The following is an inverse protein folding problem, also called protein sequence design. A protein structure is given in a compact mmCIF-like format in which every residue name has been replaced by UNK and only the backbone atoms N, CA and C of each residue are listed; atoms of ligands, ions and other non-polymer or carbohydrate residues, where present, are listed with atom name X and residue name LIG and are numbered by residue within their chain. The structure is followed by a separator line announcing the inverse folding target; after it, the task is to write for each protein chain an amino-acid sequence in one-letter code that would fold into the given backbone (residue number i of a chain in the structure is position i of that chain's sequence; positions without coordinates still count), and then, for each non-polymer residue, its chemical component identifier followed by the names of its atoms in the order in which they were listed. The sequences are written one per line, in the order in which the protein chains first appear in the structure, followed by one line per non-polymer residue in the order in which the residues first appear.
data_IF_994686261301
#
_entry.id   IF_994686261301
#
_cell.length_a   1.000
_cell.length_b   1.000
_cell.length_c   1.000
_cell.angle_alpha   90.00
_cell.angle_beta   90.00
_cell.angle_gamma   90.00
#
_symmetry.space_group_name_H-M   'P 1'
#
loop_
_entity.id
_entity.type
_entity.pdbx_description
1 polymer ?
#
# COMPACT_ATOMS: atom_id res chain seq x y z
N UNK A 1 -4.70 21.31 10.45
CA UNK A 1 -3.37 21.40 11.21
C UNK A 1 -3.04 20.21 11.96
N UNK A 2 -1.71 19.33 11.73
CA UNK A 2 -1.74 18.16 12.48
C UNK A 2 -0.73 17.60 13.79
N UNK A 3 -0.55 19.00 13.58
CA UNK A 3 0.57 18.74 14.37
C UNK A 3 0.57 19.85 15.97
N UNK A 4 -1.03 20.14 16.58
CA UNK A 4 -1.28 20.99 17.35
C UNK A 4 -0.69 20.95 18.39
N UNK A 5 -0.12 19.99 19.34
CA UNK A 5 0.28 19.71 20.31
C UNK A 5 2.04 19.93 20.41
N UNK A 6 2.17 19.52 19.84
CA UNK A 6 4.33 20.49 19.43
C UNK A 6 4.00 21.83 19.43
N UNK A 7 4.84 22.49 19.84
CA UNK A 7 4.55 24.19 20.30
C UNK A 7 5.84 24.79 19.60
N UNK A 8 6.41 23.91 18.55
CA UNK A 8 7.85 24.13 17.66
C UNK A 8 6.83 24.65 16.53
N UNK A 9 5.69 24.07 16.26
CA UNK A 9 5.26 24.29 15.05
C UNK A 9 4.26 25.58 14.59
N UNK A 10 3.78 26.09 15.92
CA UNK A 10 3.42 27.10 15.83
C UNK A 10 3.71 28.42 15.33
N UNK A 11 5.16 29.01 14.95
CA UNK A 11 5.22 29.92 14.38
C UNK A 11 5.73 29.75 13.39
N UNK A 12 5.63 28.57 12.78
CA UNK A 12 6.16 28.10 11.74
C UNK A 12 5.68 28.36 10.09
N UNK A 13 5.90 29.12 9.11
CA UNK A 13 5.23 29.90 8.31
C UNK A 13 6.08 29.93 6.88
N UNK A 14 7.17 28.93 7.07
CA UNK A 14 8.11 28.93 5.55
C UNK A 14 8.22 27.24 5.01
N UNK A 15 7.26 26.44 5.94
CA UNK A 15 6.74 25.07 5.19
C UNK A 15 4.86 25.26 5.30
N UNK A 16 4.70 24.01 4.88
CA UNK A 16 3.41 23.67 4.83
C UNK A 16 3.24 22.01 4.52
N UNK A 17 1.95 21.16 4.89
CA UNK A 17 1.57 20.10 4.80
C UNK A 17 0.37 20.58 3.47
N UNK A 18 0.19 19.48 2.80
CA UNK A 18 -0.58 19.52 1.51
C UNK A 18 -1.54 18.39 2.58
N UNK A 19 -2.68 18.14 2.97
CA UNK A 19 -3.24 18.04 4.03
C UNK A 19 -2.65 17.07 5.13
N UNK A 20 -2.38 16.14 5.53
CA UNK A 20 -1.79 15.63 6.84
C UNK A 20 -0.37 15.29 6.40
N UNK A 21 -0.41 14.69 5.23
CA UNK A 21 1.29 13.81 4.93
C UNK A 21 1.80 14.12 4.22
N UNK A 22 1.91 15.39 3.33
CA UNK A 22 2.70 15.43 2.30
C UNK A 22 3.56 17.08 3.04
N UNK A 23 4.91 16.74 3.30
CA UNK A 23 5.08 18.67 3.66
C UNK A 23 5.84 19.42 2.91
N UNK A 24 5.95 20.32 2.49
CA UNK A 24 6.54 20.88 1.30
C UNK A 24 7.13 22.43 1.77
N UNK A 25 8.58 22.17 1.61
CA UNK A 25 9.73 23.01 1.98
C UNK A 25 10.60 23.49 0.99
N UNK A 26 9.59 24.84 0.78
CA UNK A 26 10.01 25.57 -0.35
C UNK A 26 11.24 26.45 0.44
N UNK A 27 12.26 26.98 -0.84
CA UNK A 27 13.73 27.39 -0.53
C UNK A 27 13.49 28.99 -0.86
N UNK A 28 13.26 29.70 0.21
CA UNK A 28 13.02 30.80 0.38
C UNK A 28 14.17 32.79 -0.27
N UNK A 29 14.99 32.08 0.66
CA UNK A 29 16.49 32.94 0.40
C UNK A 29 17.17 32.67 -1.03
N UNK A 30 17.42 34.13 -1.48
CA UNK A 30 18.33 33.90 -2.73
C UNK A 30 19.25 33.11 -2.89
N UNK A 31 19.54 32.29 -4.19
CA UNK A 31 20.92 31.81 -4.23
C UNK A 31 21.34 30.64 -2.75
N UNK A 32 20.42 30.07 -2.30
CA UNK A 32 20.02 29.12 -1.60
C UNK A 32 20.18 27.62 -1.93
N UNK A 33 20.76 26.60 -1.65
CA UNK A 33 20.71 25.25 -2.33
C UNK A 33 20.22 24.15 -1.12
N UNK A 34 20.25 24.50 0.11
CA UNK A 34 19.82 24.11 1.07
C UNK A 34 18.75 25.07 1.90
N UNK A 35 17.79 24.10 2.44
CA UNK A 35 16.86 24.47 3.39
C UNK A 35 17.02 23.81 5.08
N UNK A 36 17.04 24.62 5.67
CA UNK A 36 17.13 24.45 6.99
C UNK A 36 15.32 24.72 7.68
N UNK A 37 14.74 23.36 8.08
CA UNK A 37 13.77 23.38 8.56
C UNK A 37 13.09 22.24 9.65
N UNK A 38 12.70 22.87 10.56
CA UNK A 38 11.98 22.06 11.76
C UNK A 38 11.30 21.00 11.20
N UNK A 39 11.45 19.27 11.27
CA UNK A 39 10.15 18.26 11.34
C UNK A 39 9.56 18.01 12.23
N UNK A 40 8.40 17.87 12.08
CA UNK A 40 7.46 17.66 13.17
C UNK A 40 8.07 16.35 13.88
N UNK A 41 7.54 15.47 15.22
CA UNK A 41 7.61 14.64 15.87
C UNK A 41 6.52 13.24 14.80
N UNK A 42 7.50 12.55 14.00
CA UNK A 42 7.37 11.32 12.73
C UNK A 42 8.29 11.26 12.12
N UNK A 43 8.49 9.95 11.70
CA UNK A 43 9.12 9.29 10.48
C UNK A 43 8.70 10.73 9.11
N UNK A 44 9.77 10.64 8.66
CA UNK A 44 9.58 11.74 7.06
C UNK A 44 10.59 10.97 6.12
N UNK A 45 10.09 10.93 4.88
CA UNK A 45 10.63 9.82 3.72
C UNK A 45 9.99 11.45 2.92
N UNK A 46 11.88 10.93 1.99
CA UNK A 46 12.18 12.03 0.47
C UNK A 46 11.41 11.10 -0.17
N UNK A 47 10.25 12.41 -0.80
CA UNK A 47 9.36 11.99 -2.06
C UNK A 47 9.61 11.09 -3.02
N UNK A 48 10.86 12.01 -3.72
CA UNK A 48 11.73 11.75 -4.74
C UNK A 48 12.54 9.85 -4.64
N UNK A 49 13.58 10.29 -3.75
CA UNK A 49 14.21 8.93 -3.33
C UNK A 49 13.84 7.77 -2.42
N UNK A 50 12.63 8.54 -2.14
CA UNK A 50 11.99 7.45 -0.62
C UNK A 50 12.87 7.29 0.21
N UNK A 51 13.78 7.58 0.66
CA UNK A 51 14.80 7.55 2.19
C UNK A 51 14.46 7.99 2.81
N UNK A 52 14.61 7.78 4.11
CA UNK A 52 14.27 8.04 5.55
C UNK A 52 15.31 9.41 5.85
N UNK A 53 14.45 10.52 5.74
CA UNK A 53 15.23 11.46 5.67
C UNK A 53 15.08 12.39 7.08
N UNK A 54 14.28 11.85 8.39
CA UNK A 54 14.36 12.20 9.17
C UNK A 54 13.10 11.20 10.55
N UNK A 55 13.19 10.78 11.72
CA UNK A 55 12.49 10.68 12.41
C UNK A 55 11.82 11.91 13.22
N UNK A 56 12.05 13.06 12.96
CA UNK A 56 11.16 14.40 13.59
C UNK A 56 11.69 14.50 14.75
N UNK A 57 10.86 15.35 14.88
CA UNK A 57 11.09 16.35 16.54
C UNK A 57 12.30 17.45 16.63
N UNK A 58 12.83 17.73 15.20
CA UNK A 58 14.07 17.98 14.91
C UNK A 58 14.57 19.01 13.76
N UNK A 59 15.08 20.01 13.97
CA UNK A 59 15.50 20.88 12.63
C UNK A 59 16.54 19.68 12.02
N UNK A 60 16.25 19.95 10.89
CA UNK A 60 17.23 19.48 9.81
C UNK A 60 17.30 20.45 8.65
N UNK A 61 18.45 20.20 7.76
CA UNK A 61 19.04 20.65 6.60
C UNK A 61 18.78 19.82 5.24
N UNK A 62 18.21 20.27 4.39
CA UNK A 62 17.98 19.35 3.00
C UNK A 62 18.27 19.93 2.01
N UNK A 63 18.84 19.24 0.87
CA UNK A 63 19.41 19.87 -0.17
C UNK A 63 18.21 20.26 -1.14
N UNK A 64 18.20 20.83 -1.11
CA UNK A 64 17.39 21.92 -2.53
C UNK A 64 17.65 22.72 -3.49
N UNK A 65 18.58 22.19 -4.48
CA UNK A 65 19.54 22.39 -5.96
C UNK A 65 18.14 23.44 -6.73
N UNK A 66 18.81 23.91 -7.67
CA UNK A 66 17.84 24.93 -8.64
C UNK A 66 16.57 24.19 -8.86
N UNK A 67 16.58 22.89 -8.89
CA UNK A 67 15.62 22.22 -9.99
C UNK A 67 14.43 21.54 -8.92
N UNK A 68 15.23 21.44 -7.57
CA UNK A 68 14.19 20.49 -6.69
C UNK A 68 13.60 20.93 -5.60
N UNK A 69 12.65 21.42 -5.64
CA UNK A 69 11.43 21.90 -4.14
C UNK A 69 11.53 20.08 -3.18
N UNK A 70 12.24 20.59 -1.71
CA UNK A 70 12.17 19.49 -1.42
C UNK A 70 10.73 18.93 -0.70
N UNK A 71 10.17 17.74 -0.98
CA UNK A 71 8.89 17.47 -0.09
C UNK A 71 8.57 16.13 0.46
N UNK A 72 8.41 15.96 1.62
CA UNK A 72 8.65 15.09 2.53
C UNK A 72 6.77 14.29 2.76
N UNK A 73 7.28 13.11 2.74
CA UNK A 73 5.83 11.81 2.55
C UNK A 73 5.95 11.76 4.26
N UNK A 74 5.20 11.65 5.22
CA UNK A 74 4.88 11.39 6.53
C UNK A 74 4.62 10.07 6.72
N UNK A 75 5.39 9.43 8.00
CA UNK A 75 4.84 8.16 8.24
C UNK A 75 4.00 7.65 8.93
N UNK A 76 2.90 6.88 7.95
CA UNK A 76 1.81 6.45 8.62
C UNK A 76 0.71 7.11 7.50
N UNK A 77 1.44 7.33 6.51
CA UNK A 77 -0.20 7.78 5.11
C UNK A 77 0.26 6.66 3.72
N UNK A 78 -0.57 7.02 3.13
CA UNK A 78 -0.67 6.14 1.88
C UNK A 78 -1.79 7.09 1.16
N UNK A 79 -0.48 7.60 -0.15
CA UNK A 79 -0.66 8.82 -0.92
C UNK A 79 -1.25 8.12 -2.46
N UNK A 80 -2.46 8.20 -2.45
CA UNK A 80 -2.83 8.14 -4.16
C UNK A 80 -2.12 8.84 -5.32
N UNK A 81 -1.65 8.30 -6.06
CA UNK A 81 -1.36 9.76 -7.05
C UNK A 81 -2.04 8.56 -8.65
N UNK A 82 -1.63 9.28 -9.61
CA UNK A 82 -2.06 9.34 -10.91
C UNK A 82 -0.79 9.53 -11.74
N UNK A 83 -0.27 8.63 -12.89
CA UNK A 83 0.98 8.91 -14.30
C UNK A 83 0.47 10.12 -14.70
N UNK A 84 1.36 11.46 -14.68
CA UNK A 84 1.51 12.53 -15.36
C UNK A 84 0.76 12.36 -16.62
N UNK A 85 0.38 13.48 -17.37
CA UNK A 85 0.30 13.91 -18.58
C UNK A 85 -0.79 14.69 -19.06
N UNK A 86 0.11 15.48 -20.45
CA UNK A 86 0.34 16.92 -20.52
C UNK A 86 -1.48 17.83 -20.44
N UNK A 87 -2.09 16.97 -19.87
CA UNK A 87 -3.80 17.44 -19.32
C UNK A 87 -4.31 16.24 -18.31
N UNK A 88 -5.29 17.01 -17.50
CA UNK A 88 -5.77 16.81 -16.58
C UNK A 88 -6.95 15.02 -17.08
N UNK A 89 -7.41 15.79 -18.30
CA UNK A 89 -8.29 14.99 -18.93
C UNK A 89 -7.47 13.65 -19.48
N UNK A 90 -6.24 13.79 -19.93
CA UNK A 90 -5.29 12.71 -20.74
C UNK A 90 -5.14 11.65 -19.30
N UNK A 91 -4.35 12.47 -18.06
CA UNK A 91 -3.88 11.98 -16.62
C UNK A 91 -5.21 10.97 -16.22
N UNK A 92 -6.53 11.52 -16.35
CA UNK A 92 -7.55 10.52 -15.36
C UNK A 92 -8.25 9.27 -16.51
N UNK A 93 -7.47 9.38 -17.23
CA UNK A 93 -7.06 8.20 -17.75
C UNK A 93 -6.33 6.75 -18.10
N UNK A 94 -5.42 7.34 -16.84
CA UNK A 94 -3.95 6.63 -16.71
C UNK A 94 -4.40 6.12 -14.95
N UNK A 95 -3.28 4.98 -14.99
CA UNK A 95 -3.43 3.90 -13.96
C UNK A 95 -3.25 5.05 -12.53
N UNK A 96 -3.86 4.64 -10.92
CA UNK A 96 -3.14 4.97 -10.10
C UNK A 96 -2.66 4.33 -9.48
N UNK A 97 -1.54 4.97 -8.46
CA UNK A 97 -0.57 4.21 -8.09
C UNK A 97 -0.72 4.99 -6.32
N UNK A 98 0.06 3.93 -5.65
CA UNK A 98 0.10 4.08 -4.15
C UNK A 98 1.58 4.13 -3.81
N UNK A 99 1.63 5.33 -3.08
CA UNK A 99 2.91 5.31 -2.27
C UNK A 99 2.26 5.20 -0.63
N UNK A 100 2.76 3.92 -0.31
CA UNK A 100 2.32 4.00 1.34
C UNK A 100 3.89 3.78 2.01
N UNK A 101 4.00 5.19 2.94
CA UNK A 101 4.84 5.54 3.65
C UNK A 101 4.92 4.75 5.83
N UNK A 102 5.02 3.75 5.96
CA UNK A 102 4.84 2.92 6.92
C UNK A 102 5.39 4.14 8.18
N UNK A 103 4.86 3.85 8.97
CA UNK A 103 5.72 4.88 10.36
C UNK A 103 5.93 3.99 11.05
N UNK A 104 6.75 4.09 12.52
CA UNK A 104 7.68 2.88 13.46
C UNK A 104 6.89 1.69 13.89
N UNK A 105 5.65 1.81 13.52
CA UNK A 105 4.81 0.24 14.05
C UNK A 105 4.27 -0.34 12.51
N UNK A 106 5.22 0.10 11.47
CA UNK A 106 5.09 -0.63 10.33
C UNK A 106 3.27 -0.48 9.46
N UNK A 107 2.23 0.50 10.44
CA UNK A 107 1.08 0.91 9.43
C UNK A 107 1.27 2.33 9.10
N UNK A 108 0.14 2.57 8.13
CA UNK A 108 -0.31 3.37 7.27
C UNK A 108 -1.21 3.30 6.88
N UNK A 109 -2.06 4.85 6.83
CA UNK A 109 -3.37 4.73 6.12
C UNK A 109 -3.64 5.72 5.32
N UNK A 110 -4.71 5.95 3.83
CA UNK A 110 -4.92 6.59 3.32
C UNK A 110 -6.35 6.50 2.88
N UNK A 111 -7.11 7.44 1.97
CA UNK A 111 -8.04 7.44 0.90
C UNK A 111 -8.15 7.98 -0.43
N UNK A 112 -9.00 7.72 -0.84
CA UNK A 112 -8.92 8.16 -2.51
C UNK A 112 -10.79 8.45 -2.90
N UNK A 113 -10.92 9.65 -2.56
CA UNK A 113 -11.90 10.02 -3.62
C UNK A 113 -11.73 10.80 -5.10
N UNK A 114 -13.23 9.90 -5.79
CA UNK A 114 -12.91 9.75 -7.05
C UNK A 114 -14.32 9.82 -7.93
N UNK A 115 -14.76 10.90 -8.45
CA UNK A 115 -16.09 11.11 -9.26
C UNK A 115 -15.79 11.29 -10.49
N UNK A 116 -16.70 12.04 -11.03
CA UNK A 116 -16.04 12.41 -12.83
C UNK A 116 -14.97 13.38 -13.01
N UNK A 117 -15.01 14.73 -11.53
CA UNK A 117 -14.14 15.34 -11.76
C UNK A 117 -14.74 17.10 -12.33
N UNK A 118 -16.20 16.66 -12.81
CA UNK A 118 -16.94 18.08 -13.65
C UNK A 118 -18.30 18.28 -12.91
N UNK A 119 -18.57 17.68 -12.67
CA UNK A 119 -20.35 17.97 -11.98
C UNK A 119 -20.28 18.76 -10.39
N UNK A 120 -21.84 19.32 -10.40
CA UNK A 120 -21.75 20.22 -9.09
C UNK A 120 -22.20 19.45 -8.07
N UNK A 121 -23.42 18.20 -8.56
CA UNK A 121 -23.83 17.61 -7.27
C UNK A 121 -22.89 15.98 -6.90
N UNK A 122 -21.75 15.64 -7.09
CA UNK A 122 -21.45 14.43 -7.48
C UNK A 122 -21.63 13.58 -5.50
N UNK A 123 -21.38 14.49 -5.08
CA UNK A 123 -21.26 14.47 -3.47
C UNK A 123 -22.33 14.13 -3.17
N UNK A 124 -23.32 15.05 -2.98
CA UNK A 124 -25.26 15.25 -2.63
C UNK A 124 -25.85 13.81 -3.48
N UNK A 125 -25.77 13.64 -4.73
CA UNK A 125 -26.15 12.29 -5.38
C UNK A 125 -25.62 10.82 -5.20
N UNK A 126 -24.67 11.12 -4.53
CA UNK A 126 -23.40 9.90 -4.10
C UNK A 126 -22.56 9.60 -5.19
N UNK A 127 -22.33 9.87 -6.62
CA UNK A 127 -22.40 9.71 -7.27
C UNK A 127 -20.62 9.87 -7.40
N UNK A 128 -20.11 9.08 -6.74
CA UNK A 128 -18.71 9.00 -6.79
C UNK A 128 -18.12 7.81 -5.56
N UNK A 129 -16.77 7.20 -5.53
CA UNK A 129 -16.10 6.24 -5.29
C UNK A 129 -15.17 6.86 -4.05
N UNK A 130 -15.37 6.06 -3.03
CA UNK A 130 -14.37 6.22 -1.64
C UNK A 130 -13.73 5.06 -1.86
N UNK A 131 -12.34 4.76 -1.91
CA UNK A 131 -11.53 4.05 -1.18
C UNK A 131 -10.61 4.25 -0.10
N UNK A 132 -10.45 3.04 0.99
CA UNK A 132 -9.67 3.38 2.14
C UNK A 132 -8.50 2.09 1.87
N UNK A 133 -7.45 3.16 2.12
CA UNK A 133 -6.72 1.96 2.05
C UNK A 133 -5.82 2.24 3.71
N UNK A 134 -5.53 0.27 3.70
CA UNK A 134 -4.56 0.34 4.94
C UNK A 134 -3.20 -0.67 4.93
N UNK A 135 -2.07 0.06 5.21
CA UNK A 135 -1.04 -0.89 5.67
C UNK A 135 -1.08 -1.44 6.77
N UNK A 136 -0.93 -2.74 7.21
CA UNK A 136 -0.61 -3.09 8.79
C UNK A 136 0.60 -4.19 8.48
N UNK A 137 1.86 -3.89 9.30
CA UNK A 137 3.09 -4.49 8.90
C UNK A 137 3.75 -5.13 7.14
N UNK A 138 3.41 -6.51 7.25
CA UNK A 138 3.37 -6.95 6.23
C UNK A 138 2.39 -7.02 4.65
N UNK A 139 1.29 -6.11 5.16
CA UNK A 139 -0.06 -6.49 4.69
C UNK A 139 -0.85 -4.87 4.33
N UNK A 140 -0.47 -4.98 2.80
CA UNK A 140 -1.46 -3.49 2.21
C UNK A 140 -2.61 -3.95 2.27
N UNK A 141 -4.40 -3.47 2.34
CA UNK A 141 -4.91 -3.43 1.89
C UNK A 141 -6.06 -2.28 1.19
N UNK A 142 -6.81 -2.70 0.36
CA UNK A 142 -7.57 -1.35 0.13
C UNK A 142 -9.30 -2.08 -0.07
N UNK A 143 -10.10 -0.80 0.74
CA UNK A 143 -11.64 -1.22 0.63
C UNK A 143 -12.37 -0.60 -0.10
N UNK A 144 -13.71 -0.59 -0.84
CA UNK A 144 -14.80 0.58 -0.97
C UNK A 144 -15.59 0.76 0.38
N UNK A 145 -15.17 2.04 0.82
CA UNK A 145 -16.52 2.83 1.54
C UNK A 145 -17.52 3.01 1.40
N UNK A 146 -17.59 3.76 -0.46
CA UNK A 146 -18.62 3.91 -0.91
C UNK A 146 -18.52 3.88 -2.31
N UNK A 147 -19.08 3.21 -3.89
CA UNK A 147 -19.20 3.12 -5.02
C UNK A 147 -20.42 3.26 -5.63
N UNK A 148 -20.90 4.72 -5.77
CA UNK A 148 -21.68 5.35 -6.67
C UNK A 148 -21.78 5.53 -7.90
N UNK A 149 -20.13 6.16 -8.53
CA UNK A 149 -19.69 6.22 -9.82
C UNK A 149 -19.63 5.18 -10.90
N UNK A 150 -19.98 4.77 -11.62
CA UNK A 150 -19.71 3.87 -12.85
C UNK A 150 -18.17 3.69 -13.16
N UNK A 151 -17.27 4.71 -13.19
CA UNK A 151 -16.07 4.63 -13.36
C UNK A 151 -15.25 3.70 -13.04
N UNK A 152 -14.19 3.25 -13.88
CA UNK A 152 -13.25 2.15 -13.62
C UNK A 152 -11.94 2.58 -13.42
N UNK A 153 -11.43 2.78 -12.11
CA UNK A 153 -10.17 2.76 -11.27
C UNK A 153 -8.94 1.35 -11.48
N UNK A 154 -8.32 1.29 -12.15
CA UNK A 154 -7.01 0.47 -12.27
C UNK A 154 -6.05 0.97 -11.07
N UNK A 155 -5.49 0.44 -10.76
CA UNK A 155 -4.45 0.10 -9.98
C UNK A 155 -3.47 -0.21 -10.77
N UNK A 156 -2.17 0.48 -10.59
CA UNK A 156 -1.36 0.61 -11.56
C UNK A 156 0.24 -0.32 -10.87
N UNK A 157 0.63 0.72 -9.81
CA UNK A 157 2.08 0.63 -8.69
C UNK A 157 1.41 0.76 -7.33
N UNK A 158 2.30 0.07 -6.68
CA UNK A 158 2.11 0.35 -5.11
C UNK A 158 3.69 0.16 -4.88
N UNK A 159 4.62 1.09 -4.01
CA UNK A 159 5.37 1.88 -3.48
C UNK A 159 5.47 1.55 -2.20
N UNK A 160 5.56 0.62 -1.15
CA UNK A 160 6.24 0.79 0.42
C UNK A 160 7.22 1.18 0.72
N UNK A 161 7.44 1.84 1.83
CA UNK A 161 8.41 2.27 2.68
C UNK A 161 8.37 2.28 4.08
N UNK A 162 9.43 1.82 4.13
CA UNK A 162 9.78 1.98 6.05
C UNK A 162 9.27 0.45 6.07
N UNK A 163 9.75 -0.64 4.91
CA UNK A 163 9.23 -2.42 5.43
C UNK A 163 10.78 -2.64 6.04
N UNK A 164 10.81 -2.89 7.72
CA UNK A 164 11.52 -3.11 8.41
C UNK A 164 12.92 -4.83 8.09
N UNK A 165 11.82 -5.65 7.17
CA UNK A 165 12.47 -6.94 6.95
C UNK A 165 12.91 -7.30 5.51
N UNK A 166 13.76 -7.62 4.85
CA UNK A 166 14.01 -8.26 3.71
C UNK A 166 12.84 -8.73 3.21
N UNK A 167 12.14 -8.38 1.87
CA UNK A 167 11.00 -8.86 1.16
C UNK A 167 11.37 -10.01 0.44
N UNK A 168 11.22 -11.37 0.22
CA UNK A 168 11.77 -12.49 -0.44
C UNK A 168 10.27 -13.03 -1.18
N UNK A 169 9.23 -12.28 -0.83
CA UNK A 169 7.95 -13.23 -2.04
C UNK A 169 6.70 -11.60 -1.68
N UNK A 170 5.75 -11.49 -2.67
CA UNK A 170 5.05 -10.44 -2.74
C UNK A 170 3.99 -11.39 -3.23
N UNK A 171 2.31 -11.40 -2.80
CA UNK A 171 1.15 -11.87 -3.25
C UNK A 171 -0.06 -11.11 -3.52
N UNK A 172 -0.65 -11.49 -4.80
CA UNK A 172 -2.06 -10.40 -5.05
C UNK A 172 -2.66 -11.15 -4.91
N UNK A 173 -4.10 -11.36 -3.95
CA UNK A 173 -4.90 -12.22 -3.91
C UNK A 173 -4.36 -13.66 -3.69
N UNK A 174 -3.20 -13.76 -2.94
CA UNK A 174 -2.47 -15.93 -2.77
C UNK A 174 -1.91 -16.11 -4.27
N UNK A 175 -1.68 -15.35 -5.21
CA UNK A 175 -0.60 -15.22 -6.75
C UNK A 175 0.39 -14.61 -6.05
N UNK A 176 1.77 -15.32 -6.48
CA UNK A 176 2.76 -14.95 -5.84
C UNK A 176 2.73 -13.94 -7.22
N UNK A 177 3.65 -12.57 -7.14
CA UNK A 177 3.96 -11.18 -8.71
C UNK A 177 5.04 -10.98 -8.52
N UNK A 178 5.73 -10.71 -9.69
CA UNK A 178 6.98 -9.85 -9.56
C UNK A 178 7.30 -8.55 -8.63
N UNK A 179 8.33 -8.31 -8.17
CA UNK A 179 8.52 -7.29 -7.55
C UNK A 179 9.73 -6.92 -7.74
N UNK A 180 10.35 -5.60 -7.64
CA UNK A 180 11.73 -4.99 -7.52
C UNK A 180 11.90 -4.52 -5.94
N UNK A 181 13.06 -4.98 -5.47
CA UNK A 181 13.17 -4.74 -3.87
C UNK A 181 14.57 -3.89 -3.92
N UNK A 182 14.79 -2.43 -3.42
CA UNK A 182 15.84 -1.91 -3.70
C UNK A 182 16.48 -1.69 -2.05
N UNK A 183 17.96 -2.08 -1.85
CA UNK A 183 18.57 -2.37 -0.55
C UNK A 183 19.84 -1.24 -0.44
N UNK A 184 20.41 -0.49 -1.14
CA UNK A 184 20.78 0.54 -1.03
C UNK A 184 20.83 1.84 -1.59
N UNK A 185 20.67 2.67 -0.61
CA UNK A 185 20.59 4.38 -0.84
C UNK A 185 21.66 4.61 -1.32
N UNK A 186 21.22 5.59 -2.95
CA UNK A 186 21.80 6.17 -3.67
C UNK A 186 21.57 8.09 -2.70
N UNK A 187 22.46 8.18 -1.96
CA UNK A 187 22.95 9.32 -0.77
C UNK A 187 24.05 9.60 -1.20
N UNK A 188 24.49 10.86 -1.59
CA UNK A 188 26.31 11.11 -1.29
C UNK A 188 27.07 11.14 0.18
N UNK A 189 28.40 10.77 0.52
CA UNK A 189 28.29 10.35 1.77
C UNK A 189 28.99 11.46 3.05
N UNK A 190 27.95 12.40 2.73
CA UNK A 190 28.80 13.54 3.56
C UNK A 190 27.62 13.93 5.30
N UNK A 191 26.91 13.52 4.81
CA UNK A 191 25.89 13.38 6.18
C UNK A 191 25.29 11.77 6.79
N UNK A 192 26.09 10.96 6.92
CA UNK A 192 25.81 9.64 7.29
C UNK A 192 26.58 9.26 8.80
N UNK A 193 26.07 10.29 9.83
CA UNK A 193 25.75 9.29 11.10
C UNK A 193 24.40 8.71 11.83
N UNK A 194 25.05 7.21 11.54
CA UNK A 194 23.99 6.64 12.47
C UNK A 194 22.61 5.55 11.29
N UNK A 195 23.05 4.76 10.58
CA UNK A 195 22.40 3.83 10.17
C UNK A 195 21.06 3.21 10.10
N UNK A 196 20.08 3.40 9.41
CA UNK A 196 19.19 2.61 8.94
C UNK A 196 19.21 2.69 7.67
N UNK A 197 18.86 1.04 7.03
CA UNK A 197 18.92 0.50 5.65
C UNK A 197 17.93 0.56 5.18
N UNK A 198 17.72 1.01 3.82
CA UNK A 198 16.18 1.15 2.83
C UNK A 198 15.44 0.38 3.46
N UNK A 199 14.12 0.62 3.09
CA UNK A 199 13.00 -0.30 2.69
C UNK A 199 12.18 -0.06 1.57
N UNK A 200 12.14 -0.33 -0.13
CA UNK A 200 11.77 -0.02 -0.48
C UNK A 200 11.46 -1.32 -1.36
N UNK A 201 9.68 -1.91 -1.14
CA UNK A 201 9.27 -2.57 -1.73
C UNK A 201 8.38 -2.00 -3.12
N UNK A 202 8.66 -2.35 -4.36
CA UNK A 202 8.23 -2.07 -5.61
C UNK A 202 7.25 -3.04 -6.21
N UNK A 203 5.93 -2.65 -6.13
CA UNK A 203 5.14 -3.77 -6.73
C UNK A 203 5.08 -2.90 -7.82
N UNK A 204 6.03 -3.82 -8.85
CA UNK A 204 5.95 -3.02 -10.66
C UNK A 204 4.94 -4.34 -11.25
N UNK A 205 4.18 -3.52 -11.79
CA UNK A 205 3.15 -4.71 -12.73
C UNK A 205 1.96 -5.47 -12.24
N UNK A 206 0.64 -4.64 -12.07
CA UNK A 206 -0.17 -5.76 -12.23
C UNK A 206 -1.77 -4.37 -12.33
N UNK A 207 -2.77 -4.88 -13.08
CA UNK A 207 -3.68 -4.13 -13.43
C UNK A 207 -5.10 -4.76 -12.61
N UNK A 208 -5.09 -4.42 -11.67
CA UNK A 208 -6.57 -4.92 -10.41
C UNK A 208 -7.03 -4.06 -10.47
N UNK A 209 -8.59 -4.16 -11.58
CA UNK A 209 -9.40 -3.56 -11.39
C UNK A 209 -9.88 -3.18 -10.24
N UNK A 210 -10.01 -1.78 -10.02
CA UNK A 210 -10.56 -1.54 -8.33
C UNK A 210 -12.11 -2.32 -8.64
N UNK A 211 -12.91 -3.06 -8.36
CA UNK A 211 -14.36 -3.76 -8.26
C UNK A 211 -15.18 -3.19 -6.96
N UNK A 212 -16.54 -2.90 -7.60
CA UNK A 212 -17.26 -3.06 -6.53
C UNK A 212 -17.71 -4.05 -6.23
N UNK A 213 -17.67 -3.81 -4.65
CA UNK A 213 -17.89 -4.97 -3.51
C UNK A 213 -16.71 -4.62 -2.05
N UNK A 214 -16.93 -5.67 -1.08
CA UNK A 214 -16.45 -5.34 0.11
C UNK A 214 -15.06 -6.93 -0.24
N UNK A 215 -14.11 -6.83 -1.36
CA UNK A 215 -13.42 -7.66 -1.77
C UNK A 215 -12.15 -6.73 -1.00
N UNK A 216 -11.80 -7.42 0.14
CA UNK A 216 -10.80 -6.95 0.88
C UNK A 216 -9.82 -7.53 0.15
N UNK A 217 -8.87 -6.60 -0.65
CA UNK A 217 -7.38 -7.36 -1.51
C UNK A 217 -6.44 -6.98 -1.03
N UNK A 218 -5.97 -8.19 -0.24
CA UNK A 218 -4.89 -8.90 0.64
C UNK A 218 -3.47 -9.06 0.15
N UNK A 219 -2.33 -7.70 0.40
CA UNK A 219 -1.44 -7.98 0.13
C UNK A 219 -0.51 -8.81 1.29
N UNK A 220 0.27 -10.21 0.81
CA UNK A 220 0.75 -10.75 2.41
C UNK A 220 2.40 -11.44 1.81
N UNK A 221 2.95 -10.49 2.98
CA UNK A 221 4.71 -10.90 2.45
C UNK A 221 4.82 -12.14 3.53
N UNK A 222 5.59 -13.35 4.01
CA UNK A 222 5.74 -14.58 4.24
C UNK A 222 7.32 -13.86 5.07
N UNK A 223 7.61 -14.08 6.06
CA UNK A 223 8.93 -14.21 6.05
C UNK A 223 9.00 -16.23 6.24
N UNK A 224 9.58 -16.73 5.71
CA UNK A 224 9.97 -17.77 5.85
C UNK A 224 11.11 -18.00 6.84
N UNK A 225 10.62 -17.94 8.17
CA UNK A 225 11.58 -18.36 8.89
C UNK A 225 10.83 -19.75 9.54
N UNK A 226 12.09 -21.28 8.97
CA UNK A 226 11.67 -22.32 9.11
C UNK A 226 10.56 -23.65 9.07
N UNK A 227 10.29 -23.22 7.71
CA UNK A 227 9.84 -24.87 6.87
C UNK A 227 10.62 -25.59 6.57
N UNK A 228 11.75 -25.32 6.90
CA UNK A 228 13.02 -26.25 6.30
C UNK A 228 13.19 -27.66 7.54
N UNK A 229 12.48 -27.19 8.99
CA UNK A 229 13.16 -27.71 9.51
C UNK A 229 11.84 -29.05 10.51
N UNK A 230 10.67 -28.78 10.44
CA UNK A 230 9.47 -29.64 10.70
C UNK A 230 9.12 -30.75 9.31
N UNK A 231 9.16 -30.58 7.89
CA UNK A 231 9.61 -31.60 7.02
C UNK A 231 10.74 -32.77 7.05
N UNK A 232 11.78 -32.19 7.84
CA UNK A 232 12.92 -33.10 7.82
C UNK A 232 12.69 -33.89 9.72
N UNK A 233 11.81 -33.31 9.97
CA UNK A 233 11.59 -33.90 11.71
C UNK A 233 10.61 -34.89 11.66
N UNK A 234 9.68 -34.75 10.84
CA UNK A 234 8.31 -35.57 10.50
C UNK A 234 8.79 -36.95 10.06
N UNK A 235 10.03 -37.26 9.45
CA UNK A 235 10.65 -38.42 8.85
C UNK A 235 11.29 -39.15 9.69
N UNK A 236 11.82 -38.33 10.58
CA UNK A 236 12.40 -39.39 11.89
C UNK A 236 11.89 -39.75 12.87
N UNK A 237 10.99 -38.96 12.81
CA UNK A 237 9.44 -39.88 14.05
C UNK A 237 8.63 -40.88 13.49
N UNK A 238 8.27 -41.40 12.09
CA UNK A 238 8.15 -42.58 11.45
C UNK A 238 8.84 -44.02 11.99
N UNK A 239 9.58 -44.03 12.57
CA UNK A 239 11.05 -45.17 12.64
C UNK A 239 10.71 -45.88 14.23
N UNK A 240 10.19 -45.29 14.53
CA UNK A 240 9.76 -45.91 16.56
C UNK A 240 8.48 -46.06 17.09
N UNK A 241 8.28 -47.36 16.25
CA UNK A 241 7.18 -48.85 16.80
C UNK A 241 5.85 -48.45 17.27
N UNK A 242 5.07 -48.82 16.67
CA UNK A 242 3.42 -49.28 17.32
C UNK A 242 2.48 -47.61 16.74
N UNK A 243 1.62 -48.03 16.24
CA UNK A 243 0.48 -48.96 15.92
C UNK A 243 0.18 -48.56 14.57
N UNK A 244 0.33 -50.26 14.05
CA UNK A 244 0.48 -50.61 12.99
C UNK A 244 -1.57 -51.38 12.18
N UNK A 245 -2.31 -51.38 13.25
CA UNK A 245 -3.49 -51.94 13.20
C UNK A 245 -4.72 -51.17 13.42
N UNK A 246 -4.64 -49.88 13.58
CA UNK A 246 -5.64 -48.99 13.37
C UNK A 246 -6.36 -47.59 13.04
N UNK A 247 -5.76 -47.72 11.03
CA UNK A 247 -6.14 -46.76 10.71
C UNK A 247 -6.86 -47.05 9.31
N UNK A 248 -6.75 -48.19 8.98
CA UNK A 248 -7.79 -48.73 8.26
C UNK A 248 -9.19 -48.41 8.23
N UNK A 249 -9.59 -48.67 9.38
CA UNK A 249 -11.21 -48.90 9.76
C UNK A 249 -11.45 -47.09 10.00
N UNK A 250 -10.29 -46.09 9.87
CA UNK A 250 -10.87 -44.56 10.15
C UNK A 250 -11.01 -43.86 8.74
N UNK A 251 -10.71 -44.16 7.49
CA UNK A 251 -10.42 -43.95 6.55
C UNK A 251 -11.47 -44.68 5.36
N UNK A 252 -12.35 -45.51 6.25
CA UNK A 252 -13.97 -45.70 5.43
C UNK A 252 -14.68 -44.87 6.18
N UNK A 253 -15.20 -45.03 7.66
CA UNK A 253 -16.06 -43.78 7.99
C UNK A 253 -16.02 -42.63 7.51
N UNK A 254 -14.79 -41.59 6.56
CA UNK A 254 -14.91 -40.40 6.21
C UNK A 254 -14.91 -39.74 5.17
N UNK A 255 -15.18 -40.92 4.42
CA UNK A 255 -15.81 -41.13 2.95
C UNK A 255 -17.75 -40.62 2.81
N UNK A 256 -18.24 -40.32 3.56
CA UNK A 256 -19.83 -40.26 3.74
C UNK A 256 -20.12 -38.82 5.00
N UNK A 257 -19.28 -37.22 3.90
CA UNK A 257 -20.14 -35.98 4.24
C UNK A 257 -19.71 -35.06 3.93
N UNK A 258 -20.14 -35.07 2.23
CA UNK A 258 -19.43 -33.15 2.12
C UNK A 258 -19.90 -33.23 0.56
N UNK A 259 -20.93 -33.58 0.00
CA UNK A 259 -21.57 -33.73 -1.20
C UNK A 259 -22.70 -32.84 -1.04
N UNK A 260 -22.91 -31.79 -0.41
CA UNK A 260 -24.40 -30.93 -0.63
C UNK A 260 -24.44 -29.30 -0.27
N UNK A 261 -24.39 -28.71 -1.50
CA UNK A 261 -24.52 -27.63 -1.57
C UNK A 261 -24.22 -26.84 -2.99
N UNK A 262 -24.18 -27.62 -3.74
CA UNK A 262 -24.19 -26.75 -4.92
C UNK A 262 -25.49 -26.50 -5.52
N UNK A 263 -26.71 -25.69 -5.31
CA UNK A 263 -27.89 -25.08 -5.90
C UNK A 263 -27.26 -23.26 -6.04
N UNK A 264 -27.62 -22.95 -7.02
CA UNK A 264 -28.04 -21.68 -7.73
C UNK A 264 -27.31 -20.57 -8.34
N UNK A 265 -27.03 -20.50 -9.30
CA UNK A 265 -26.84 -19.98 -10.76
C UNK A 265 -27.06 -20.44 -11.92
N UNK A 266 -28.07 -21.18 -12.29
CA UNK A 266 -28.93 -21.46 -13.55
C UNK A 266 -30.00 -21.04 -13.73
N UNK A 267 -30.66 -19.79 -13.73
CA UNK A 267 -31.74 -19.66 -14.39
C UNK A 267 -31.91 -18.06 -14.85
N UNK A 268 -31.36 -17.96 -16.02
CA UNK A 268 -31.67 -17.51 -17.22
C UNK A 268 -30.95 -17.74 -18.55
N UNK A 269 -31.57 -18.61 -18.94
CA UNK A 269 -31.42 -19.37 -20.28
C UNK A 269 -32.73 -20.14 -20.22
N UNK A 270 -33.32 -19.62 -20.62
CA UNK A 270 -34.72 -20.35 -20.90
C UNK A 270 -36.26 -19.41 -20.63
N UNK A 271 -36.19 -17.96 -21.19
CA UNK A 271 -37.49 -17.57 -21.49
C UNK A 271 -37.06 -16.60 -22.49
N UNK A 272 -36.42 -16.68 -24.09
CA UNK A 272 -36.17 -16.78 -25.24
C UNK A 272 -36.58 -17.72 -26.22
N UNK A 273 -36.82 -18.70 -25.78
CA UNK A 273 -37.83 -19.70 -26.58
C UNK A 273 -39.82 -19.96 -26.63
N UNK A 274 -40.49 -18.74 -26.21
CA UNK A 274 -41.90 -19.09 -25.25
C UNK A 274 -42.53 -17.85 -26.54
N UNK A 275 -41.78 -16.78 -26.63
CA UNK A 275 -42.30 -15.90 -28.12
C UNK A 275 -42.47 -16.12 -29.57
N UNK A 276 -42.96 -17.00 -29.87
CA UNK A 276 -42.86 -17.38 -31.82
C UNK A 276 -44.18 -18.49 -31.53
N UNK A 277 -45.48 -17.92 -31.34
CA UNK A 277 -46.52 -18.75 -31.13
C UNK A 277 -47.70 -17.87 -31.19
#
# INVERSE_FOLDING_TARGET
MRFPLDNLTYEIDYEFLWGSDLLIVPVLEENATQVSTYLPQSLWYDFYTSALVSHGGKNVTLNAPLDTIPLLVRGGSILPMQEPSATTTLTRKNNIYLLAAADELGVAAGELYWDDGDSLNSYEESLYILLKFNLSGAQLSGSSAHWGYPGVLTLGKVTVLGVKQPVTSVFIDQAATGFSYDTINKVPPSCLEGKEAKTLLYLAYYHPILAHGSETWIWKKRLQAAEMSILRGIENETRRDRIRDGLEETLKRKRFLWLGHEWRIERLRNLTEQREG
#
